data_IF_306834306911
#
_entry.id   IF_306834306911
#
_cell.length_a   1.000
_cell.length_b   1.000
_cell.length_c   1.000
_cell.angle_alpha   90.00
_cell.angle_beta   90.00
_cell.angle_gamma   90.00
#
_symmetry.space_group_name_H-M   'P 1'
#
loop_
_entity.id
_entity.type
_entity.pdbx_description
1 polymer ?
#
# COMPACT_ATOMS: atom_id res chain seq x y z
N UNK A 1 6.27 -17.71 1.76
CA UNK A 1 6.50 -16.68 2.69
C UNK A 1 6.40 -17.99 4.07
N UNK A 2 4.88 -18.25 4.62
CA UNK A 2 4.62 -19.16 5.83
C UNK A 2 5.57 -20.72 5.61
N UNK A 3 5.82 -21.74 4.51
CA UNK A 3 6.19 -22.88 4.18
C UNK A 3 7.59 -22.72 4.48
N UNK A 4 8.64 -21.70 3.72
CA UNK A 4 9.74 -21.19 3.82
C UNK A 4 10.20 -21.06 5.49
N UNK A 5 9.36 -20.00 6.22
CA UNK A 5 10.04 -19.71 7.15
C UNK A 5 9.49 -20.57 8.30
N UNK A 6 9.16 -22.01 8.02
CA UNK A 6 9.02 -22.80 9.35
C UNK A 6 9.87 -24.01 8.83
N UNK A 7 10.34 -24.13 7.53
CA UNK A 7 11.17 -24.70 7.09
C UNK A 7 12.67 -24.42 7.47
N UNK A 8 12.78 -22.94 7.34
CA UNK A 8 13.94 -22.99 8.27
C UNK A 8 14.13 -22.25 9.64
N UNK A 9 12.96 -22.85 10.54
CA UNK A 9 13.02 -22.77 12.00
C UNK A 9 12.81 -24.24 12.37
N UNK A 10 12.45 -25.23 11.68
CA UNK A 10 12.68 -26.64 11.84
C UNK A 10 13.70 -27.48 11.27
N UNK A 11 14.98 -27.06 10.27
CA UNK A 11 15.88 -27.11 9.83
C UNK A 11 16.95 -26.62 10.48
N UNK A 12 17.36 -26.06 11.59
CA UNK A 12 18.68 -25.14 12.05
C UNK A 12 19.78 -26.42 12.71
N UNK A 13 21.04 -26.14 11.93
CA UNK A 13 22.29 -26.63 12.58
C UNK A 13 22.50 -26.53 13.74
N UNK A 14 22.17 -25.31 14.54
CA UNK A 14 23.00 -24.80 15.25
C UNK A 14 21.77 -24.27 16.61
N UNK A 15 20.12 -24.99 16.70
CA UNK A 15 19.16 -24.91 17.35
C UNK A 15 18.78 -24.00 17.23
N UNK A 16 19.35 -22.37 16.29
CA UNK A 16 18.83 -21.69 16.73
C UNK A 16 17.14 -21.43 15.53
N UNK A 17 16.00 -20.21 16.34
CA UNK A 17 14.84 -20.39 15.30
C UNK A 17 15.14 -18.80 15.26
N UNK A 18 14.06 -18.68 14.02
CA UNK A 18 14.46 -17.35 13.10
C UNK A 18 13.16 -16.36 13.62
N UNK A 19 13.25 -15.84 14.74
CA UNK A 19 11.90 -15.18 15.23
C UNK A 19 12.25 -14.01 15.49
N UNK A 20 11.11 -13.15 16.40
CA UNK A 20 11.96 -11.79 16.97
C UNK A 20 12.40 -11.76 18.04
N UNK A 21 12.78 -12.40 18.57
CA UNK A 21 14.25 -12.21 19.65
C UNK A 21 15.34 -12.13 19.17
N UNK A 22 15.72 -12.54 18.32
CA UNK A 22 17.06 -11.71 17.28
C UNK A 22 16.69 -10.39 17.25
N UNK A 23 15.76 -9.71 17.28
CA UNK A 23 15.52 -8.12 16.78
C UNK A 23 16.46 -7.31 17.73
N UNK A 24 17.33 -6.61 17.05
CA UNK A 24 18.49 -6.16 17.38
C UNK A 24 18.19 -4.27 16.47
N UNK A 25 19.11 -3.19 17.51
CA UNK A 25 18.91 -2.22 16.85
C UNK A 25 19.37 -2.28 15.21
N UNK A 26 19.74 -3.31 14.72
CA UNK A 26 20.76 -3.48 13.60
C UNK A 26 19.78 -3.17 12.84
N UNK A 27 18.77 -4.00 12.94
CA UNK A 27 17.21 -4.45 12.00
C UNK A 27 16.73 -2.93 11.71
N UNK A 28 16.46 -2.98 10.22
CA UNK A 28 16.37 -1.97 9.55
C UNK A 28 15.15 -2.32 8.70
N UNK A 29 13.74 -1.35 8.37
CA UNK A 29 12.62 -1.93 7.87
C UNK A 29 13.52 -1.48 6.51
N UNK A 30 13.44 -2.41 5.15
CA UNK A 30 14.03 -2.29 3.86
C UNK A 30 12.84 -1.88 2.63
N UNK A 31 11.71 -1.50 3.24
CA UNK A 31 10.11 -1.17 2.26
C UNK A 31 9.57 -0.61 3.49
N UNK A 32 8.82 0.37 3.07
CA UNK A 32 8.19 1.30 3.99
C UNK A 32 7.17 1.66 2.94
N UNK A 33 5.55 1.14 3.52
CA UNK A 33 4.40 1.95 2.88
C UNK A 33 3.64 3.20 3.28
N UNK A 34 3.85 3.98 2.09
CA UNK A 34 4.05 5.56 2.78
C UNK A 34 2.37 5.44 2.31
N UNK A 35 1.64 6.27 2.92
CA UNK A 35 -0.10 6.77 2.85
C UNK A 35 -0.25 8.14 2.70
N UNK A 36 -0.64 7.87 1.58
CA UNK A 36 -1.19 9.78 0.87
C UNK A 36 -2.55 9.61 1.25
N UNK A 37 -2.77 10.79 1.92
CA UNK A 37 -4.39 10.88 2.18
C UNK A 37 -4.17 12.37 1.91
N UNK A 38 -5.36 12.44 0.45
CA UNK A 38 -5.65 13.71 -0.20
C UNK A 38 -6.35 14.73 0.82
N UNK A 39 -5.68 15.93 0.77
CA UNK A 39 -6.17 17.04 1.98
C UNK A 39 -7.39 17.70 1.34
N UNK A 40 -8.36 16.76 0.53
CA UNK A 40 -10.12 17.31 0.19
C UNK A 40 -10.90 16.65 1.34
N UNK A 41 -10.21 16.34 1.94
CA UNK A 41 -11.51 15.19 2.80
C UNK A 41 -12.27 16.00 4.46
N UNK A 42 -11.63 17.15 4.46
CA UNK A 42 -11.90 17.91 5.80
C UNK A 42 -13.36 18.61 4.83
N UNK A 43 -13.83 19.54 3.97
CA UNK A 43 -14.57 19.93 3.82
C UNK A 43 -15.52 19.44 2.70
N UNK A 44 -16.77 19.60 3.28
CA UNK A 44 -17.80 19.11 3.46
C UNK A 44 -18.79 19.14 1.93
N UNK A 45 -18.44 19.42 0.54
CA UNK A 45 -18.88 19.19 -0.74
C UNK A 45 -17.89 19.18 -2.07
N UNK A 46 -16.91 19.10 -1.76
CA UNK A 46 -15.68 18.94 -3.33
C UNK A 46 -16.83 17.39 -3.71
N UNK A 47 -16.96 17.63 -4.71
CA UNK A 47 -17.24 16.37 -5.43
C UNK A 47 -16.19 15.79 -6.49
N UNK A 48 -14.83 15.82 -6.06
CA UNK A 48 -13.59 14.88 -6.34
C UNK A 48 -12.68 14.58 -5.21
N UNK A 49 -13.46 13.55 -3.87
CA UNK A 49 -12.75 12.71 -3.39
C UNK A 49 -11.79 11.66 -3.69
N UNK A 50 -10.86 12.08 -4.16
CA UNK A 50 -9.43 11.00 -4.49
C UNK A 50 -9.61 10.35 -3.11
N UNK A 51 -9.46 8.80 -3.81
CA UNK A 51 -9.19 7.79 -2.98
C UNK A 51 -7.74 8.05 -2.50
N UNK A 52 -7.65 7.61 -0.52
CA UNK A 52 -6.19 7.45 -0.64
C UNK A 52 -5.58 6.41 -1.12
N UNK A 53 -3.91 7.03 -1.58
CA UNK A 53 -3.55 5.69 -1.91
C UNK A 53 -2.15 5.34 -1.18
N UNK A 54 -1.87 4.68 -1.48
CA UNK A 54 -0.79 3.72 -0.52
C UNK A 54 0.17 3.19 -1.74
N UNK A 55 1.50 3.75 -1.47
CA UNK A 55 2.50 2.97 -2.11
C UNK A 55 3.71 2.97 -1.18
N UNK A 56 4.77 1.74 -2.19
CA UNK A 56 5.76 1.28 -1.53
C UNK A 56 6.94 2.11 -1.34
N UNK A 57 7.43 2.90 -0.83
CA UNK A 57 8.74 3.54 -0.91
C UNK A 57 10.02 2.11 -0.47
N UNK A 58 10.62 1.89 -1.21
CA UNK A 58 11.94 1.39 -1.02
C UNK A 58 12.95 2.31 -0.10
N UNK A 59 13.02 2.04 0.69
CA UNK A 59 14.50 2.74 1.88
C UNK A 59 15.80 2.87 0.61
N UNK A 60 15.93 3.89 -0.09
CA UNK A 60 17.18 3.73 -1.16
C UNK A 60 18.69 3.96 -0.32
N UNK A 61 18.92 2.55 -0.50
CA UNK A 61 20.25 2.29 -0.53
C UNK A 61 19.92 1.01 -1.62
N UNK A 62 20.37 1.60 -2.92
CA UNK A 62 20.51 0.82 -4.14
C UNK A 62 22.08 0.81 -4.36
N UNK A 63 22.41 -0.06 -4.51
CA UNK A 63 22.93 -1.05 -5.71
C UNK A 63 23.07 -2.35 -5.57
N UNK A 64 22.85 -3.08 -7.23
CA UNK A 64 23.48 -4.07 -7.43
C UNK A 64 24.80 -4.55 -6.76
N UNK A 65 24.69 -6.62 -6.27
CA UNK A 65 26.15 -6.88 -6.33
C UNK A 65 25.99 -7.50 -7.87
N UNK A 66 27.26 -6.75 -8.29
CA UNK A 66 27.85 -7.58 -9.19
C UNK A 66 28.99 -6.49 -9.54
N UNK A 67 29.94 -6.45 -8.69
CA UNK A 67 31.33 -5.82 -9.43
C UNK A 67 32.64 -5.96 -8.06
N UNK A 68 32.95 -7.25 -7.02
CA UNK A 68 34.04 -7.42 -6.82
C UNK A 68 35.44 -7.42 -8.06
N UNK A 69 35.95 -6.34 -7.89
CA UNK A 69 37.60 -6.63 -7.78
C UNK A 69 37.58 -5.45 -8.34
N UNK A 70 38.81 -5.09 -7.04
CA UNK A 70 40.22 -3.82 -7.03
C UNK A 70 39.62 -2.53 -6.62
N UNK A 71 40.04 -1.64 -5.47
CA UNK A 71 40.94 -1.08 -5.56
C UNK A 71 41.43 -0.27 -4.40
N UNK A 72 42.51 -1.07 -3.94
CA UNK A 72 43.50 -0.61 -2.58
C UNK A 72 43.88 0.96 -2.82
N UNK A 73 44.54 1.39 -1.71
CA UNK A 73 45.00 2.76 -1.48
C UNK A 73 44.90 3.86 -1.16
N UNK A 74 44.32 4.22 0.41
CA UNK A 74 44.50 5.65 0.88
C UNK A 74 43.81 7.28 0.27
N UNK A 75 42.79 7.60 1.56
CA UNK A 75 42.36 8.73 2.00
C UNK A 75 41.08 8.85 2.57
N UNK A 76 41.78 9.54 3.80
CA UNK A 76 40.76 10.65 4.74
C UNK A 76 39.27 11.20 4.44
N UNK A 77 38.12 10.24 4.83
CA UNK A 77 36.81 11.27 4.64
C UNK A 77 35.84 10.13 5.51
N UNK A 78 34.94 10.66 6.07
CA UNK A 78 34.18 10.49 6.84
C UNK A 78 32.84 9.94 6.22
N UNK A 79 33.16 9.07 5.20
CA UNK A 79 31.94 8.65 4.63
C UNK A 79 31.79 7.16 5.07
N UNK A 80 31.33 6.35 6.28
CA UNK A 80 30.96 5.18 6.49
C UNK A 80 29.82 5.02 5.20
N UNK A 81 30.36 4.73 4.44
CA UNK A 81 29.09 4.04 3.30
C UNK A 81 28.29 3.28 4.29
N UNK A 82 26.51 3.57 4.28
CA UNK A 82 26.04 2.93 5.11
C UNK A 82 25.69 1.68 3.84
N UNK A 83 26.48 0.20 3.85
CA UNK A 83 26.25 -0.89 3.70
C UNK A 83 24.67 -1.16 3.46
N UNK A 84 23.92 -1.29 2.90
CA UNK A 84 22.28 -1.61 2.37
C UNK A 84 22.89 -2.86 3.83
N UNK A 85 21.58 -2.39 4.84
CA UNK A 85 21.80 -3.69 6.16
C UNK A 85 20.75 -4.38 5.89
N UNK A 86 21.34 -5.40 5.14
CA UNK A 86 20.23 -6.30 4.89
C UNK A 86 20.19 -6.94 6.03
N UNK A 87 18.55 -7.01 6.70
CA UNK A 87 18.08 -7.97 7.92
C UNK A 87 19.10 -9.46 8.17
N UNK A 88 18.87 -9.73 7.00
CA UNK A 88 19.36 -11.63 6.99
C UNK A 88 21.20 -11.27 7.67
N UNK A 89 21.87 -10.35 7.07
CA UNK A 89 23.02 -10.55 7.89
C UNK A 89 23.53 -10.41 9.24
N UNK A 90 22.33 -9.81 10.21
CA UNK A 90 22.38 -10.53 11.02
C UNK A 90 23.08 -11.54 11.10
N UNK A 91 22.53 -12.65 10.95
CA UNK A 91 22.37 -14.27 11.66
C UNK A 91 24.04 -14.92 10.82
N UNK A 92 24.63 -14.23 10.55
CA UNK A 92 25.96 -14.32 9.55
C UNK A 92 26.29 -14.85 8.28
N UNK A 93 27.42 -15.57 7.92
CA UNK A 93 27.10 -16.35 6.51
C UNK A 93 26.13 -17.25 6.40
N UNK A 94 25.79 -18.04 7.65
CA UNK A 94 24.96 -19.10 7.73
C UNK A 94 23.16 -19.08 7.64
N UNK A 95 23.25 -18.11 6.38
CA UNK A 95 21.82 -18.15 6.76
C UNK A 95 21.14 -19.37 5.81
N UNK A 96 19.94 -19.78 6.42
CA UNK A 96 19.66 -21.48 5.58
C UNK A 96 18.89 -20.37 4.24
N UNK A 97 18.89 -21.14 2.97
CA UNK A 97 18.26 -21.16 1.62
C UNK A 97 16.66 -21.16 2.26
N UNK A 98 16.05 -21.51 2.85
CA UNK A 98 14.78 -21.27 2.98
C UNK A 98 14.40 -19.63 3.89
N UNK A 99 15.17 -18.74 4.69
CA UNK A 99 15.28 -17.93 5.13
C UNK A 99 15.45 -16.72 4.10
N UNK A 100 16.32 -16.70 2.84
CA UNK A 100 16.27 -16.21 1.94
C UNK A 100 15.18 -16.18 0.96
N UNK A 101 14.70 -17.04 0.53
CA UNK A 101 13.04 -17.71 -0.30
C UNK A 101 12.00 -16.31 0.47
N UNK A 102 12.16 -16.95 1.85
CA UNK A 102 10.83 -16.27 2.77
C UNK A 102 11.17 -14.98 3.24
N UNK A 103 12.47 -14.43 2.80
CA UNK A 103 12.10 -12.63 2.40
C UNK A 103 12.14 -12.51 1.19
N UNK A 104 12.47 -13.37 0.17
CA UNK A 104 11.69 -12.59 -1.10
C UNK A 104 10.28 -12.92 -1.36
N UNK A 105 9.71 -13.87 -0.78
CA UNK A 105 8.85 -14.02 -0.67
C UNK A 105 7.87 -12.95 0.19
N UNK A 106 8.22 -12.46 1.11
CA UNK A 106 7.69 -11.16 1.41
C UNK A 106 7.76 -10.00 1.19
N UNK A 107 8.24 -9.79 0.01
CA UNK A 107 8.83 -8.44 -0.78
C UNK A 107 7.95 -8.92 -2.22
N UNK A 108 7.82 -9.94 -2.42
CA UNK A 108 6.34 -10.05 -3.38
C UNK A 108 5.05 -9.87 -2.83
N UNK A 109 4.64 -10.28 -1.66
CA UNK A 109 3.67 -10.02 -0.90
C UNK A 109 3.56 -8.46 -0.38
N UNK A 110 4.34 -7.87 -0.63
CA UNK A 110 4.55 -6.25 0.01
C UNK A 110 4.00 -5.65 -1.33
N UNK A 111 4.47 -6.00 -2.57
CA UNK A 111 3.60 -5.38 -3.76
C UNK A 111 2.44 -5.42 -4.02
N UNK A 112 2.30 -6.31 -3.12
CA UNK A 112 0.40 -6.66 -3.61
C UNK A 112 -0.58 -6.08 -2.53
N UNK A 113 -0.50 -6.25 -1.20
CA UNK A 113 -0.95 -5.64 -0.06
C UNK A 113 -1.58 -4.10 -0.54
N UNK A 114 -0.39 -3.47 -0.55
CA UNK A 114 -0.85 -1.85 -0.79
C UNK A 114 -1.60 -1.29 -1.92
N UNK A 115 -1.39 -2.60 -3.02
CA UNK A 115 -2.37 -2.60 -4.44
C UNK A 115 -3.61 -2.58 -4.20
N UNK A 116 -3.82 -3.77 -3.45
CA UNK A 116 -5.47 -4.25 -2.76
C UNK A 116 -6.24 -3.80 -2.15
N UNK A 117 -5.32 -2.96 -1.39
CA UNK A 117 -5.79 -1.55 0.03
C UNK A 117 -6.07 -0.35 -1.00
N UNK A 118 -5.52 -0.20 -2.19
CA UNK A 118 -5.93 0.78 -2.99
C UNK A 118 -7.08 0.27 -3.63
N UNK A 119 -7.15 -1.04 -4.11
CA UNK A 119 -8.59 -1.42 -5.02
C UNK A 119 -9.50 -1.31 -4.08
N UNK A 120 -9.12 -1.74 -2.74
CA UNK A 120 -10.26 -1.59 -1.97
C UNK A 120 -11.27 -0.44 -1.62
N UNK A 121 -10.31 0.57 -1.52
CA UNK A 121 -10.87 1.97 -1.28
C UNK A 121 -11.26 2.81 -2.28
N UNK A 122 -10.71 2.13 -3.68
CA UNK A 122 -11.57 3.20 -4.62
C UNK A 122 -13.00 2.01 -4.95
N UNK A 123 -13.38 0.93 -4.71
CA UNK A 123 -14.61 0.09 -4.75
C UNK A 123 -15.31 1.07 -3.92
N UNK A 124 -15.15 1.13 -2.69
CA UNK A 124 -15.75 1.90 -1.86
C UNK A 124 -16.04 3.35 -1.65
N UNK A 125 -15.10 4.22 -2.39
CA UNK A 125 -15.91 5.90 -3.23
C UNK A 125 -16.80 5.31 -4.19
N UNK A 126 -16.28 4.36 -5.20
CA UNK A 126 -17.66 3.97 -5.82
C UNK A 126 -18.48 3.42 -5.46
N UNK A 127 -18.93 2.58 -4.38
CA UNK A 127 -19.96 2.37 -3.60
C UNK A 127 -21.06 3.74 -3.34
N UNK A 128 -19.55 4.40 -2.67
CA UNK A 128 -20.79 5.98 -1.81
C UNK A 128 -21.31 6.62 -3.56
N UNK A 129 -20.57 6.60 -4.34
CA UNK A 129 -20.71 7.48 -5.48
C UNK A 129 -22.09 6.76 -6.17
N UNK A 130 -22.48 5.20 -6.36
CA UNK A 130 -23.40 4.89 -7.03
C UNK A 130 -24.54 5.06 -6.18
N UNK A 131 -24.39 4.88 -4.66
CA UNK A 131 -25.57 5.42 -4.11
C UNK A 131 -26.08 7.04 -3.77
N UNK A 132 -25.40 7.70 -3.70
CA UNK A 132 -25.40 9.07 -3.77
C UNK A 132 -26.34 9.24 -5.42
N UNK A 133 -25.86 8.85 -6.31
CA UNK A 133 -26.49 9.04 -7.81
C UNK A 133 -28.08 8.29 -7.78
N UNK A 134 -28.27 7.17 -7.42
CA UNK A 134 -29.31 6.62 -7.00
C UNK A 134 -29.90 7.36 -6.33
N UNK A 135 -30.13 8.22 -5.16
CA UNK A 135 -30.40 8.68 -4.71
C UNK A 135 -31.24 10.43 -4.94
N UNK A 136 -30.06 10.46 -5.63
CA UNK A 136 -30.49 12.04 -6.81
C UNK A 136 -31.38 11.17 -7.88
N UNK A 137 -31.32 10.52 -8.35
CA UNK A 137 -32.71 9.52 -9.19
C UNK A 137 -33.53 9.68 -9.13
N UNK A 138 -33.97 9.00 -7.79
CA UNK A 138 -34.96 8.89 -7.05
C UNK A 138 -35.58 10.08 -6.42
N UNK A 139 -35.33 11.50 -6.22
CA UNK A 139 -35.75 12.09 -5.56
C UNK A 139 -36.13 13.00 -6.71
N UNK A 140 -35.41 13.25 -8.22
CA UNK A 140 -36.11 13.61 -9.46
C UNK A 140 -37.12 12.69 -10.04
N UNK A 141 -36.93 11.82 -10.02
CA UNK A 141 -38.51 10.81 -10.53
C UNK A 141 -39.67 11.33 -9.65
N UNK A 142 -39.13 11.19 -8.44
CA UNK A 142 -40.53 11.51 -7.40
C UNK A 142 -40.76 12.79 -7.49
N UNK A 143 -39.99 14.07 -7.48
CA UNK A 143 -40.36 15.49 -7.91
C UNK A 143 -40.91 15.91 -9.78
N UNK A 144 -40.64 14.67 -10.49
CA UNK A 144 -41.16 15.22 -11.88
C UNK A 144 -42.84 14.35 -11.98
N UNK A 145 -42.79 13.13 -11.11
CA UNK A 145 -44.35 12.59 -10.51
C UNK A 145 -45.27 13.66 -10.05
N UNK A 146 -44.59 14.90 -9.26
CA UNK A 146 -45.57 15.51 -8.49
C UNK A 146 -46.04 16.85 -9.50
N UNK A 147 -44.86 17.14 -10.73
CA UNK A 147 -45.47 18.18 -11.44
C UNK A 147 -46.23 17.53 -12.80
N UNK A 148 -46.06 16.52 -13.15
CA UNK A 148 -46.95 16.29 -13.83
C UNK A 148 -49.07 16.12 -13.51
N UNK A 149 -48.97 15.98 -12.68
CA UNK A 149 -50.67 15.94 -11.66
C UNK A 149 -50.61 17.39 -11.82
N UNK A 150 -49.85 18.24 -11.70
CA UNK A 150 -50.14 20.17 -11.08
C UNK A 150 -50.35 20.58 -13.09
N UNK A 151 -49.69 20.30 -13.72
CA UNK A 151 -49.92 20.63 -15.17
C UNK A 151 -51.38 20.27 -15.91
N UNK A 152 -51.23 19.09 -15.60
CA UNK A 152 -52.86 18.44 -16.20
C UNK A 152 -54.15 18.99 -16.02
N UNK A 153 -54.25 20.30 -15.02
CA UNK A 153 -55.01 20.92 -13.61
C UNK A 153 -55.66 22.09 -14.05
N UNK A 154 -54.71 22.86 -15.51
CA UNK A 154 -54.65 24.10 -16.38
C UNK A 154 -55.51 23.87 -17.07
N UNK A 155 -56.84 24.03 -16.53
CA UNK A 155 -57.60 24.45 -17.62
C UNK A 155 -57.50 26.12 -18.48
N UNK A 156 -57.50 26.16 -19.81
CA UNK A 156 -56.96 27.20 -20.53
C UNK A 156 -58.14 28.12 -20.34
N UNK A 157 -58.25 29.36 -19.74
CA UNK A 157 -59.09 30.46 -19.49
C UNK A 157 -59.23 30.89 -20.71
N UNK A 158 -60.44 30.30 -21.48
CA UNK A 158 -60.67 31.50 -22.56
C UNK A 158 -60.79 32.95 -22.62
N UNK A 159 -60.16 33.73 -23.49
CA UNK A 159 -59.98 35.06 -23.44
C UNK A 159 -61.88 35.14 -24.13
N UNK A 160 -62.38 36.39 -23.32
CA UNK A 160 -63.48 36.95 -24.09
C UNK A 160 -63.49 37.63 -25.19
#
# INVERSE_FOLDING_TARGET
MYINLSRANFTPQNGMRYDTSFYDDRIHAQRLCSVTIPENASNTQSTKLAPPLFAINETSTSGSESDLLNKDANGDDDTKTALKKDPLRMFGLFTPQALKDTKEDSIKMMDVIPKLVNTEKAMEDLEIRIRRARKYRGKAEIEGKKNLPAEANRKPINPI
#
